data_IF_931471424177
#
_entry.id   IF_931471424177
#
_cell.length_a   1.000
_cell.length_b   1.000
_cell.length_c   1.000
_cell.angle_alpha   90.00
_cell.angle_beta   90.00
_cell.angle_gamma   90.00
#
_symmetry.space_group_name_H-M   'P 1'
#
loop_
_entity.id
_entity.type
_entity.pdbx_description
1 polymer ?
#
# COMPACT_ATOMS: atom_id res chain seq x y z
N UNK A 1 -8.41 -4.90 -15.08
CA UNK A 1 -7.77 -4.18 -14.17
C UNK A 1 -8.71 -3.84 -12.80
N UNK A 2 -8.17 -4.24 -11.59
CA UNK A 2 -8.56 -4.44 -10.76
C UNK A 2 -8.63 -3.10 -9.56
N UNK A 3 -9.33 -2.63 -8.67
CA UNK A 3 -8.88 -1.38 -7.92
C UNK A 3 -9.38 -1.96 -6.50
N UNK A 4 -8.39 -1.65 -5.74
CA UNK A 4 -9.02 -2.13 -4.09
C UNK A 4 -8.46 -1.09 -3.38
N UNK A 5 -8.98 -0.99 -1.96
CA UNK A 5 -8.75 0.05 -1.05
C UNK A 5 -9.21 -0.65 0.24
N UNK A 6 -8.28 -0.27 1.34
CA UNK A 6 -8.36 -1.13 2.83
C UNK A 6 -8.16 -0.06 3.75
N UNK A 7 -8.82 0.23 4.69
CA UNK A 7 -8.43 1.17 6.23
C UNK A 7 -7.90 0.64 6.94
N UNK A 8 -6.93 0.81 7.49
CA UNK A 8 -5.75 0.00 8.49
C UNK A 8 -5.29 1.45 9.67
N UNK A 9 -6.24 0.18 10.73
CA UNK A 9 -5.77 0.84 11.96
C UNK A 9 -4.65 0.28 12.10
N UNK A 10 -3.87 1.29 12.77
CA UNK A 10 -2.22 1.31 12.99
C UNK A 10 -2.15 0.96 14.96
N UNK A 11 -1.41 -0.04 15.46
CA UNK A 11 -0.81 0.37 16.92
C UNK A 11 -0.83 1.39 17.89
N UNK A 12 -1.07 1.77 18.52
CA UNK A 12 -0.50 2.65 19.25
C UNK A 12 0.83 3.26 19.20
N UNK A 13 1.15 4.63 19.33
CA UNK A 13 2.93 5.11 19.62
C UNK A 13 3.71 4.37 18.11
N UNK A 14 2.71 3.88 17.08
CA UNK A 14 3.22 3.75 15.73
C UNK A 14 3.78 4.60 14.54
N UNK A 15 3.56 5.84 15.14
CA UNK A 15 3.28 7.02 14.03
C UNK A 15 4.81 7.16 13.76
N UNK A 16 6.04 7.28 14.25
CA UNK A 16 7.37 7.46 14.03
C UNK A 16 7.85 6.38 12.73
N UNK A 17 7.24 5.01 13.26
CA UNK A 17 7.16 3.81 12.19
C UNK A 17 7.09 3.92 11.01
N UNK A 18 5.50 4.87 10.64
CA UNK A 18 5.14 4.84 9.61
C UNK A 18 6.16 6.11 8.94
N UNK A 19 6.57 7.03 9.92
CA UNK A 19 7.36 8.35 9.01
C UNK A 19 8.74 7.67 8.62
N UNK A 20 8.90 6.54 9.37
CA UNK A 20 10.33 5.94 8.72
C UNK A 20 10.03 5.03 7.56
N UNK A 21 8.83 4.72 7.68
CA UNK A 21 8.73 3.44 6.37
C UNK A 21 8.59 4.47 5.26
N UNK A 22 7.89 6.13 4.65
CA UNK A 22 7.52 6.58 4.03
C UNK A 22 8.68 7.53 3.59
N UNK A 23 10.02 7.45 4.51
CA UNK A 23 11.06 7.87 4.36
C UNK A 23 12.04 6.89 3.24
N UNK A 24 12.37 5.58 3.70
CA UNK A 24 12.57 4.57 3.06
C UNK A 24 12.01 4.07 1.81
N UNK A 25 10.96 4.25 1.50
CA UNK A 25 10.22 4.00 0.54
C UNK A 25 10.84 4.79 -0.07
N UNK A 26 10.19 6.62 -0.27
CA UNK A 26 10.77 7.22 -0.69
C UNK A 26 12.46 7.55 -1.54
N UNK A 27 13.57 6.84 -0.58
CA UNK A 27 14.57 6.69 -0.73
C UNK A 27 14.72 5.46 -2.22
N UNK A 28 14.09 4.55 -1.86
CA UNK A 28 14.13 3.36 -2.68
C UNK A 28 13.14 2.94 -3.68
N UNK A 29 12.60 4.31 -4.31
CA UNK A 29 11.34 4.49 -5.42
C UNK A 29 11.95 3.60 -6.21
N UNK A 30 12.95 3.70 -7.15
CA UNK A 30 13.58 2.61 -8.17
C UNK A 30 13.16 1.48 -8.25
N UNK A 31 13.31 1.01 -6.72
CA UNK A 31 13.50 -0.38 -6.32
C UNK A 31 12.02 -0.90 -5.96
N UNK A 32 11.28 -0.25 -5.22
CA UNK A 32 9.77 -0.25 -5.26
C UNK A 32 8.96 -0.42 -6.78
N UNK A 33 9.32 0.91 -7.15
CA UNK A 33 8.43 0.85 -8.99
C UNK A 33 8.97 -0.57 -9.96
N UNK A 34 10.29 -1.63 -9.64
CA UNK A 34 10.21 -2.18 -10.36
C UNK A 34 9.61 -3.15 -9.52
N UNK A 35 9.67 -3.73 -8.43
CA UNK A 35 8.51 -4.39 -7.67
C UNK A 35 6.88 -4.23 -8.04
N UNK A 36 6.26 -3.43 -8.01
CA UNK A 36 4.85 -2.85 -8.77
C UNK A 36 4.85 -3.28 -10.32
N UNK A 37 6.16 -3.03 -10.70
CA UNK A 37 5.91 -3.24 -12.22
C UNK A 37 5.72 -5.26 -12.57
N UNK A 38 6.66 -5.68 -11.47
CA UNK A 38 6.81 -7.14 -11.57
C UNK A 38 5.52 -8.31 -11.14
N UNK A 39 4.86 -7.10 -10.38
CA UNK A 39 3.39 -7.84 -9.64
C UNK A 39 2.05 -7.16 -10.66
N UNK A 40 2.27 -6.35 -11.80
CA UNK A 40 1.39 -5.96 -12.48
C UNK A 40 0.80 -4.77 -11.97
N UNK A 41 1.24 -3.83 -10.91
CA UNK A 41 0.57 -2.87 -10.31
C UNK A 41 0.81 -1.82 -10.86
N UNK A 42 -0.26 -0.83 -11.28
CA UNK A 42 -0.21 0.56 -11.91
C UNK A 42 -0.06 1.66 -10.81
N UNK A 43 -0.97 1.58 -9.93
CA UNK A 43 -0.70 2.30 -8.85
C UNK A 43 -0.98 1.83 -7.26
N UNK A 44 0.02 1.99 -6.49
CA UNK A 44 -0.15 2.12 -5.25
C UNK A 44 -0.01 3.16 -4.53
N UNK A 45 -0.66 3.67 -3.72
CA UNK A 45 -0.96 4.59 -2.63
C UNK A 45 -1.30 5.12 -1.37
N UNK A 46 -0.88 5.31 -0.82
CA UNK A 46 -0.86 4.92 1.27
C UNK A 46 -1.00 6.53 1.33
N UNK A 47 -2.00 6.91 2.33
CA UNK A 47 -2.52 7.85 2.77
C UNK A 47 -2.85 8.05 4.15
N UNK A 48 -2.05 8.52 5.51
CA UNK A 48 -1.72 9.13 6.88
C UNK A 48 -3.77 9.60 6.96
N UNK A 49 -4.51 8.96 7.73
CA UNK A 49 -5.50 9.87 8.15
C UNK A 49 -5.58 9.47 10.21
N UNK A 50 -5.87 10.65 10.66
CA UNK A 50 -6.30 10.53 12.57
C UNK A 50 -7.56 10.43 12.46
N UNK A 51 -8.36 9.95 12.87
CA UNK A 51 -9.81 9.63 13.64
C UNK A 51 -9.83 9.59 14.84
N UNK A 52 -10.45 10.81 15.66
CA UNK A 52 -10.82 10.68 17.18
C UNK A 52 -9.38 10.10 17.61
N UNK A 53 -8.27 11.08 17.19
CA UNK A 53 -6.75 10.48 17.95
C UNK A 53 -6.57 9.12 17.54
N UNK A 54 -6.75 8.48 16.88
CA UNK A 54 -6.17 6.82 16.62
C UNK A 54 -6.09 7.83 15.33
N UNK A 55 -4.41 6.59 14.81
CA UNK A 55 -3.73 6.70 13.33
C UNK A 55 -4.73 5.55 13.07
N UNK A 56 -4.73 5.66 11.66
CA UNK A 56 -5.23 4.72 10.54
C UNK A 56 -4.38 4.93 9.40
N UNK A 57 -4.17 4.19 8.51
CA UNK A 57 -3.68 4.72 6.77
C UNK A 57 -4.56 3.82 5.89
N UNK A 58 -4.40 4.83 4.86
CA UNK A 58 -5.86 4.06 3.58
C UNK A 58 -4.63 3.97 2.64
N UNK A 59 -5.01 2.28 2.26
CA UNK A 59 -4.01 2.00 1.08
C UNK A 59 -4.90 1.65 -0.14
N UNK A 60 -4.47 2.40 -0.95
CA UNK A 60 -4.98 2.50 -2.70
C UNK A 60 -4.38 1.45 -3.59
N UNK A 61 -4.76 0.63 -4.13
CA UNK A 61 -4.01 -0.16 -5.29
C UNK A 61 -4.94 -0.07 -6.54
N UNK A 62 -4.46 0.24 -7.60
CA UNK A 62 -4.72 -0.57 -9.10
C UNK A 62 -3.54 -1.25 -9.79
N UNK A 63 -4.38 -2.24 -10.07
CA UNK A 63 -3.70 -3.34 -10.35
C UNK A 63 -4.04 -4.17 -12.06
N UNK A 64 -3.06 -5.27 -12.95
CA UNK A 64 -4.00 -5.67 -13.56
C UNK A 64 -5.16 -6.69 -13.09
N UNK A 65 -4.59 -7.82 -12.01
CA UNK A 65 -5.16 -8.51 -11.31
C UNK A 65 -4.56 -8.58 -10.11
N UNK A 66 -5.85 -8.43 -8.99
CA UNK A 66 -5.28 -7.96 -7.46
C UNK A 66 -4.78 -9.11 -6.62
N UNK A 67 -5.92 -10.18 -7.49
CA UNK A 67 -5.34 -11.56 -5.95
C UNK A 67 -4.19 -11.99 -6.90
N UNK A 68 -3.36 -11.96 -8.23
CA UNK A 68 -2.16 -12.56 -8.54
C UNK A 68 -1.02 -11.41 -8.23
N UNK A 69 -1.25 -10.20 -7.97
CA UNK A 69 -0.20 -9.05 -7.28
C UNK A 69 0.33 -9.44 -6.70
N UNK A 70 -0.99 -10.04 -5.11
CA UNK A 70 -0.57 -10.12 -3.92
C UNK A 70 -0.28 -11.36 -3.64
N UNK A 71 -0.19 -12.31 -4.82
CA UNK A 71 0.54 -13.61 -4.51
C UNK A 71 1.74 -13.83 -5.44
N UNK A 72 2.51 -12.78 -6.17
CA UNK A 72 3.77 -12.28 -6.78
C UNK A 72 4.10 -11.58 -5.58
N UNK A 73 3.59 -10.64 -4.51
CA UNK A 73 4.03 -10.06 -4.03
C UNK A 73 4.38 -10.95 -2.37
N UNK A 74 3.79 -11.86 -2.10
CA UNK A 74 3.97 -12.78 -1.14
C UNK A 74 5.57 -13.77 -1.27
N UNK A 75 5.77 -14.02 -2.60
CA UNK A 75 6.79 -14.66 -3.13
C UNK A 75 8.05 -13.71 -3.24
N UNK A 76 8.14 -12.30 -3.63
CA UNK A 76 8.85 -11.75 -3.70
C UNK A 76 10.01 -11.38 -2.64
N UNK A 77 11.53 -11.75 -2.91
CA UNK A 77 12.08 -11.50 -2.08
C UNK A 77 13.13 -10.52 -2.26
N UNK A 78 12.07 -9.29 -2.81
CA UNK A 78 13.28 -8.09 -2.94
C UNK A 78 13.32 -7.37 -1.38
N UNK A 79 14.34 -6.68 -1.00
CA UNK A 79 14.62 -5.89 0.19
C UNK A 79 13.39 -5.01 0.67
N UNK A 80 12.69 -4.39 -0.17
CA UNK A 80 11.68 -3.46 -0.26
C UNK A 80 10.35 -4.23 0.49
N UNK A 81 10.27 -5.31 -0.28
CA UNK A 81 9.16 -6.31 0.03
C UNK A 81 8.98 -6.90 1.83
N UNK A 82 10.76 -7.48 2.06
CA UNK A 82 10.62 -7.48 3.55
C UNK A 82 10.61 -6.15 4.22
N UNK A 83 11.04 -5.18 4.37
CA UNK A 83 10.86 -4.03 4.72
C UNK A 83 8.88 -3.63 5.17
N UNK A 84 8.35 -3.63 3.88
CA UNK A 84 7.08 -3.97 3.90
C UNK A 84 6.04 -4.74 4.68
N UNK A 85 6.90 -6.34 4.59
CA UNK A 85 5.97 -6.90 5.78
C UNK A 85 6.20 -6.50 6.94
N UNK A 86 7.63 -6.32 7.28
CA UNK A 86 7.63 -5.52 9.02
C UNK A 86 6.93 -4.48 9.17
N UNK A 87 6.50 -3.64 8.16
CA UNK A 87 5.52 -2.64 8.80
C UNK A 87 4.34 -2.42 8.67
N UNK A 88 4.01 -4.05 8.36
CA UNK A 88 2.55 -4.52 8.28
C UNK A 88 2.59 -5.27 10.05
N UNK A 89 3.69 -5.65 10.29
CA UNK A 89 3.61 -5.61 12.09
C UNK A 89 3.21 -4.72 13.01
N UNK A 90 2.78 -3.48 12.24
CA UNK A 90 2.25 -2.00 12.82
C UNK A 90 0.82 -2.13 12.73
N UNK A 91 0.48 -3.25 12.36
CA UNK A 91 -1.26 -2.69 11.99
C UNK A 91 -1.97 -3.76 12.89
N UNK A 92 -2.95 -3.03 13.85
CA UNK A 92 -3.92 -3.52 14.68
C UNK A 92 -5.12 -4.15 13.86
N UNK A 93 -5.36 -3.66 12.86
CA UNK A 93 -6.95 -4.05 12.41
C UNK A 93 -7.08 -3.87 10.91
N UNK A 94 -7.01 -4.53 9.63
CA UNK A 94 -7.31 -3.93 8.31
C UNK A 94 -9.08 -3.99 7.98
N UNK A 95 -9.27 -3.24 7.64
CA UNK A 95 -10.94 -3.13 7.25
C UNK A 95 -10.99 -2.71 5.85
N UNK A 96 -11.35 -4.26 5.63
CA UNK A 96 -11.70 -3.98 3.49
C UNK A 96 -12.58 -3.05 3.14
N UNK A 97 -11.80 -1.93 2.56
CA UNK A 97 -13.37 -0.92 1.45
C UNK A 97 -13.70 -1.66 0.62
N UNK A 98 -15.23 -1.31 0.33
CA UNK A 98 -16.18 -1.41 -0.63
C UNK A 98 -15.69 -0.55 -1.98
N UNK A 99 -15.26 -0.66 -2.90
CA UNK A 99 -15.28 -0.11 -4.31
C UNK A 99 -16.73 0.33 -4.65
N UNK A 100 -17.03 1.24 -4.93
CA UNK A 100 -18.35 2.09 -5.24
C UNK A 100 -18.56 2.35 -6.66
N UNK A 101 -17.46 3.08 -7.31
CA UNK A 101 -16.84 4.06 -8.14
C UNK A 101 -15.83 3.61 -8.59
N UNK A 102 -15.08 3.41 -10.10
CA UNK A 102 -14.08 3.59 -10.14
C UNK A 102 -13.99 4.42 -11.51
N UNK A 103 -13.50 5.73 -11.85
CA UNK A 103 -13.19 6.82 -13.07
C UNK A 103 -12.43 7.28 -13.44
N UNK A 104 -11.62 6.57 -14.27
CA UNK A 104 -9.85 6.84 -14.88
C UNK A 104 -10.37 7.20 -16.19
N UNK A 105 -10.10 9.03 -16.29
CA UNK A 105 -10.07 9.74 -17.79
C UNK A 105 -8.27 9.53 -18.02
N UNK A 106 -8.36 8.51 -19.08
CA UNK A 106 -7.55 8.00 -19.99
C UNK A 106 -6.74 9.06 -21.15
N UNK A 107 -7.36 10.55 -20.90
CA UNK A 107 -7.65 11.67 -22.41
C UNK A 107 -6.03 12.65 -21.62
N UNK A 108 -5.78 12.15 -20.29
CA UNK A 108 -4.69 13.30 -19.74
C UNK A 108 -3.88 13.09 -20.38
N UNK A 109 -2.73 14.41 -21.13
CA UNK A 109 -1.32 14.14 -22.17
C UNK A 109 -0.62 13.42 -20.96
#
# INVERSE_FOLDING_TARGET
MDVGAVLIQLKPETKDNVESWQKELNMRQAEALETLKAEGVFVESWFHVELAGVDYLIAYMRAQDIARAQEIGRQSQFPIDQMHKQFKGNWAKVIPAQLLVDLENLDHP
#
